data_IF_784754634758
#
_entry.id   IF_784754634758
#
_cell.length_a   1.000
_cell.length_b   1.000
_cell.length_c   1.000
_cell.angle_alpha   90.00
_cell.angle_beta   90.00
_cell.angle_gamma   90.00
#
_symmetry.space_group_name_H-M   'P 1'
#
loop_
_entity.id
_entity.type
_entity.pdbx_description
1 polymer ?
#
# COMPACT_ATOMS: atom_id res chain seq x y z
N UNK A 1 47.93 -53.35 -19.77
CA UNK A 1 47.56 -52.28 -20.79
C UNK A 1 48.30 -51.03 -20.15
N UNK A 2 49.21 -50.17 -20.79
CA UNK A 2 49.57 -48.97 -20.34
C UNK A 2 49.01 -47.82 -20.77
N UNK A 3 47.79 -47.39 -20.24
CA UNK A 3 47.52 -46.09 -20.76
C UNK A 3 48.71 -44.79 -21.24
N UNK A 4 48.14 -44.69 -22.54
CA UNK A 4 49.19 -43.41 -23.43
C UNK A 4 48.34 -42.29 -23.12
N UNK A 5 49.46 -41.43 -22.64
CA UNK A 5 49.25 -39.85 -22.80
C UNK A 5 48.59 -39.43 -24.01
N UNK A 6 47.83 -38.62 -23.49
CA UNK A 6 47.31 -38.20 -24.75
C UNK A 6 48.36 -36.81 -25.72
N UNK A 7 48.33 -36.77 -26.46
CA UNK A 7 48.94 -36.08 -27.62
C UNK A 7 49.69 -34.11 -27.32
N UNK A 8 50.68 -34.09 -27.10
CA UNK A 8 50.85 -32.31 -26.15
C UNK A 8 50.33 -31.80 -26.99
N UNK A 9 49.19 -31.77 -27.92
CA UNK A 9 48.56 -30.77 -28.59
C UNK A 9 47.19 -30.22 -28.15
N UNK A 10 46.81 -31.07 -27.59
CA UNK A 10 45.45 -30.96 -26.70
C UNK A 10 46.08 -30.19 -25.59
N UNK A 11 46.98 -30.29 -24.93
CA UNK A 11 47.31 -29.45 -23.71
C UNK A 11 47.33 -28.44 -23.57
N UNK A 12 48.02 -28.05 -24.92
CA UNK A 12 47.98 -26.51 -25.99
C UNK A 12 46.51 -26.14 -25.51
N UNK A 13 45.68 -26.00 -26.74
CA UNK A 13 44.26 -25.91 -26.52
C UNK A 13 43.55 -25.97 -25.34
N UNK A 14 43.57 -26.99 -24.44
CA UNK A 14 42.93 -26.51 -22.85
C UNK A 14 43.59 -25.71 -22.43
N UNK A 15 45.14 -25.23 -22.40
CA UNK A 15 45.62 -24.16 -21.84
C UNK A 15 45.23 -22.67 -22.68
N UNK A 16 44.54 -22.51 -23.36
CA UNK A 16 44.43 -21.60 -24.43
C UNK A 16 43.13 -21.26 -23.73
N UNK A 17 42.17 -22.25 -23.99
CA UNK A 17 40.75 -22.15 -23.33
C UNK A 17 40.62 -21.51 -22.45
N UNK A 18 41.62 -22.27 -21.43
CA UNK A 18 41.34 -21.46 -19.95
C UNK A 18 42.36 -20.41 -19.67
N UNK A 19 42.91 -19.79 -20.41
CA UNK A 19 43.65 -18.22 -20.53
C UNK A 19 42.47 -17.32 -20.67
N UNK A 20 41.70 -18.15 -21.85
CA UNK A 20 40.88 -17.16 -22.35
C UNK A 20 39.73 -16.75 -21.66
N UNK A 21 39.31 -18.19 -21.10
CA UNK A 21 38.01 -17.93 -19.73
C UNK A 21 38.17 -17.30 -18.69
N UNK A 22 39.58 -16.96 -18.11
CA UNK A 22 40.23 -16.16 -17.01
C UNK A 22 40.33 -14.97 -17.80
N UNK A 23 40.45 -15.04 -18.88
CA UNK A 23 39.96 -12.96 -19.31
C UNK A 23 38.86 -12.49 -19.49
N UNK A 24 37.81 -13.21 -19.62
CA UNK A 24 36.83 -13.01 -19.86
C UNK A 24 36.03 -12.83 -18.40
N UNK A 25 36.64 -13.79 -17.57
CA UNK A 25 36.05 -12.98 -15.82
C UNK A 25 36.75 -12.16 -14.88
N UNK A 26 38.05 -12.59 -15.50
CA UNK A 26 38.38 -10.68 -15.66
C UNK A 26 38.16 -9.50 -16.10
N UNK A 27 37.75 -9.73 -16.96
CA UNK A 27 37.01 -8.26 -17.46
C UNK A 27 35.48 -7.79 -17.12
N UNK A 28 34.83 -9.21 -16.90
CA UNK A 28 33.52 -9.19 -16.32
C UNK A 28 33.94 -8.69 -14.62
N UNK A 29 34.99 -9.43 -14.17
CA UNK A 29 35.20 -8.56 -12.24
C UNK A 29 35.03 -6.89 -12.40
N UNK A 30 36.11 -6.87 -13.75
CA UNK A 30 36.36 -5.34 -14.14
C UNK A 30 35.43 -4.90 -14.33
N UNK A 31 34.06 -5.02 -14.90
CA UNK A 31 32.82 -4.08 -14.79
C UNK A 31 32.39 -4.11 -14.22
N UNK A 32 32.59 -5.51 -13.11
CA UNK A 32 31.31 -5.41 -11.86
C UNK A 32 32.04 -4.43 -10.87
N UNK A 33 33.68 -4.18 -10.82
CA UNK A 33 34.16 -3.31 -10.12
C UNK A 33 34.07 -1.84 -10.26
N UNK A 34 33.88 -1.51 -11.81
CA UNK A 34 33.98 -0.06 -12.24
C UNK A 34 32.24 -0.03 -12.21
N UNK A 35 31.16 -0.75 -12.46
CA UNK A 35 29.87 -0.36 -12.69
C UNK A 35 29.39 -0.90 -10.69
N UNK A 36 30.21 0.22 -9.88
CA UNK A 36 30.10 -0.11 -8.48
C UNK A 36 29.14 0.76 -8.48
N UNK A 37 28.03 -0.63 -7.79
CA UNK A 37 26.55 -0.43 -7.29
C UNK A 37 26.15 0.93 -6.16
N UNK A 38 26.16 1.68 -7.17
CA UNK A 38 25.68 3.23 -5.93
C UNK A 38 24.52 2.46 -5.91
N UNK A 39 24.06 2.13 -4.07
CA UNK A 39 22.72 2.41 -3.89
C UNK A 39 21.90 3.47 -5.09
N UNK A 40 20.90 2.89 -5.34
CA UNK A 40 20.03 3.57 -6.24
C UNK A 40 19.62 4.69 -5.01
N UNK A 41 19.90 6.35 -5.72
CA UNK A 41 19.73 7.62 -4.92
C UNK A 41 17.86 6.96 -4.15
N UNK A 42 17.78 7.15 -3.06
CA UNK A 42 17.03 7.16 -2.01
C UNK A 42 15.71 7.19 -2.57
N UNK A 43 14.73 6.88 -2.35
CA UNK A 43 13.03 7.11 -2.71
C UNK A 43 13.05 8.07 -1.85
N UNK A 44 13.54 8.31 -0.46
CA UNK A 44 13.46 9.40 0.32
C UNK A 44 14.20 10.50 -0.33
N UNK A 45 14.34 11.92 -0.43
CA UNK A 45 15.08 12.65 -0.43
C UNK A 45 16.16 13.53 1.00
N UNK A 46 15.19 12.99 1.80
CA UNK A 46 16.03 13.35 3.28
C UNK A 46 16.11 12.21 3.97
N UNK A 47 16.22 11.38 3.77
CA UNK A 47 16.92 9.57 4.67
C UNK A 47 18.17 9.59 4.21
N UNK A 48 18.96 9.03 5.64
CA UNK A 48 20.43 8.74 4.83
C UNK A 48 20.75 7.24 5.47
N UNK A 49 21.03 6.94 3.99
CA UNK A 49 21.32 5.35 4.09
C UNK A 49 22.56 4.83 4.90
N UNK A 50 23.27 6.03 5.37
CA UNK A 50 24.47 5.70 6.14
C UNK A 50 24.32 4.77 7.64
N UNK A 51 22.82 5.39 8.39
CA UNK A 51 22.16 4.68 9.07
C UNK A 51 21.53 3.12 9.12
N UNK A 52 21.34 3.08 8.24
CA UNK A 52 20.55 1.68 8.05
C UNK A 52 22.05 0.74 7.76
N UNK A 53 22.87 1.04 6.81
CA UNK A 53 24.07 0.25 7.03
C UNK A 53 24.55 -0.19 8.04
N UNK A 54 25.18 1.01 9.25
CA UNK A 54 25.06 0.79 10.54
C UNK A 54 24.65 0.06 11.74
N UNK A 55 23.26 0.21 11.51
CA UNK A 55 22.25 -0.03 12.42
C UNK A 55 21.86 -1.94 11.43
N UNK A 56 21.65 -2.15 10.62
CA UNK A 56 21.42 -3.30 9.89
C UNK A 56 22.58 -4.67 9.25
N UNK A 57 23.99 -3.56 9.06
CA UNK A 57 25.12 -4.08 8.50
C UNK A 57 24.84 -4.23 7.07
N UNK A 58 25.42 -4.12 6.06
CA UNK A 58 25.38 -5.02 4.94
C UNK A 58 24.92 -6.80 4.83
N UNK A 59 23.66 -6.46 5.17
CA UNK A 59 22.70 -8.16 4.60
C UNK A 59 22.89 -8.52 3.28
N UNK A 60 23.89 -9.31 3.02
CA UNK A 60 23.65 -10.02 1.82
C UNK A 60 22.70 -10.99 2.00
N UNK A 61 21.63 -11.52 1.36
CA UNK A 61 20.63 -12.64 1.63
C UNK A 61 20.94 -13.78 1.31
N UNK A 62 22.06 -14.25 2.16
CA UNK A 62 22.13 -15.70 2.36
C UNK A 62 20.79 -16.29 2.59
N UNK A 63 19.76 -16.69 2.04
CA UNK A 63 18.82 -17.88 2.21
C UNK A 63 19.39 -19.47 2.76
N UNK A 64 19.61 -19.73 3.91
CA UNK A 64 19.43 -20.81 4.35
C UNK A 64 18.33 -21.61 4.99
N UNK A 65 17.48 -21.71 4.66
CA UNK A 65 16.60 -22.64 5.51
C UNK A 65 17.20 -23.89 6.17
N UNK A 66 16.70 -23.65 7.59
CA UNK A 66 16.72 -24.22 8.97
C UNK A 66 15.51 -24.94 8.67
N UNK A 67 15.28 -26.12 8.55
CA UNK A 67 14.32 -27.43 8.88
C UNK A 67 14.56 -27.58 10.01
N UNK A 68 14.05 -27.05 11.03
CA UNK A 68 13.99 -27.96 12.45
C UNK A 68 12.96 -29.02 12.44
N UNK A 69 13.51 -29.69 12.70
CA UNK A 69 12.25 -31.13 13.11
C UNK A 69 11.51 -31.29 14.09
N UNK A 70 10.55 -31.64 14.21
CA UNK A 70 9.79 -31.49 15.13
C UNK A 70 9.99 -33.02 15.97
N UNK A 71 9.99 -32.75 17.34
CA UNK A 71 10.46 -33.63 18.31
C UNK A 71 8.73 -33.89 19.57
N UNK A 72 7.95 -34.76 19.29
CA UNK A 72 6.97 -35.34 20.07
C UNK A 72 7.22 -35.31 21.45
N UNK A 73 6.56 -34.96 22.33
CA UNK A 73 6.58 -35.41 24.09
C UNK A 73 5.20 -35.46 24.77
N UNK A 74 4.71 -36.52 25.32
CA UNK A 74 3.35 -36.19 25.35
C UNK A 74 3.07 -36.16 27.41
N UNK A 75 1.97 -35.86 27.56
CA UNK A 75 1.43 -35.83 28.61
C UNK A 75 1.76 -35.18 30.10
N UNK A 76 1.20 -34.68 30.65
CA UNK A 76 0.34 -34.68 31.77
C UNK A 76 -0.64 -33.87 32.41
N UNK A 77 -1.72 -34.33 33.05
CA UNK A 77 -3.13 -33.42 33.11
C UNK A 77 -2.50 -33.10 34.63
N UNK A 78 -2.78 -31.27 35.50
CA UNK A 78 -3.29 -31.78 36.91
C UNK A 78 -4.03 -30.72 37.45
N UNK A 79 -4.63 -30.01 37.73
CA UNK A 79 -6.22 -29.22 38.38
C UNK A 79 -5.49 -27.98 38.74
N UNK A 80 -6.38 -26.58 38.82
CA UNK A 80 -6.65 -26.19 39.95
C UNK A 80 -5.37 -25.22 40.71
N UNK A 81 -6.08 -23.52 40.20
CA UNK A 81 -6.48 -22.66 41.21
C UNK A 81 -5.32 -21.47 41.51
N UNK A 82 -5.74 -20.49 41.90
CA UNK A 82 -5.42 -19.26 42.16
C UNK A 82 -4.31 -18.27 42.04
N UNK A 83 -4.50 -17.18 41.29
CA UNK A 83 -3.86 -15.56 42.01
C UNK A 83 -2.78 -15.01 42.48
N UNK A 84 -1.82 -14.84 42.06
CA UNK A 84 -0.93 -13.62 42.56
C UNK A 84 -0.74 -12.87 41.04
N UNK A 85 -0.42 -11.25 41.46
CA UNK A 85 -0.01 -10.51 40.40
C UNK A 85 1.85 -10.83 40.40
N UNK A 86 2.30 -10.38 39.53
CA UNK A 86 4.00 -10.30 39.89
C UNK A 86 4.18 -8.70 38.19
N UNK A 87 4.51 -8.10 39.21
CA UNK A 87 5.59 -6.88 38.97
C UNK A 87 5.63 -6.40 37.33
N UNK A 88 5.33 -5.12 37.48
CA UNK A 88 5.89 -4.41 36.55
C UNK A 88 7.22 -3.91 36.98
N UNK A 89 8.37 -4.31 35.91
CA UNK A 89 9.76 -3.72 35.54
C UNK A 89 9.62 -2.23 35.17
N UNK A 90 10.82 -2.08 36.41
CA UNK A 90 10.70 -0.61 36.21
C UNK A 90 11.20 -0.08 34.86
N UNK A 91 11.44 -0.77 33.96
CA UNK A 91 12.25 -0.27 32.53
C UNK A 91 10.90 0.08 31.77
N UNK A 92 9.53 -0.76 32.25
CA UNK A 92 8.64 0.02 31.37
C UNK A 92 7.98 1.18 31.62
N UNK A 93 8.50 1.77 32.64
CA UNK A 93 8.33 3.05 33.13
C UNK A 93 9.29 4.13 32.44
N UNK A 94 10.44 4.01 32.28
CA UNK A 94 11.35 4.94 31.59
C UNK A 94 10.85 5.29 30.43
N UNK A 95 10.58 3.89 29.62
CA UNK A 95 9.85 4.34 28.11
C UNK A 95 8.67 4.78 27.99
N UNK A 96 7.68 5.16 28.82
CA UNK A 96 6.46 5.95 29.25
C UNK A 96 6.41 7.22 29.30
N UNK A 97 7.67 7.86 30.19
CA UNK A 97 8.35 9.03 30.56
C UNK A 97 8.66 9.46 29.25
N UNK A 98 9.45 9.15 28.69
CA UNK A 98 9.66 9.47 27.35
C UNK A 98 9.06 9.50 26.23
N UNK A 99 8.00 8.45 25.65
CA UNK A 99 6.58 8.60 24.87
C UNK A 99 6.36 9.81 25.49
N UNK A 100 5.46 10.26 26.72
CA UNK A 100 5.00 10.94 27.40
C UNK A 100 5.13 12.34 26.66
N UNK A 101 6.25 12.59 26.86
CA UNK A 101 7.07 13.87 25.98
C UNK A 101 7.09 14.01 24.81
N UNK A 102 7.04 13.19 23.78
CA UNK A 102 7.02 13.06 22.42
C UNK A 102 5.74 13.11 22.16
N UNK A 103 4.65 12.80 22.58
CA UNK A 103 3.18 12.74 22.34
C UNK A 103 2.75 14.40 23.04
N UNK A 104 3.17 14.60 24.06
CA UNK A 104 2.85 16.37 24.34
C UNK A 104 3.47 17.38 23.11
N UNK A 105 4.84 17.09 22.81
CA UNK A 105 5.18 17.90 21.55
C UNK A 105 4.80 18.13 20.70
N UNK A 106 4.13 16.30 20.30
CA UNK A 106 3.37 16.37 18.91
C UNK A 106 1.96 17.14 18.91
N UNK A 107 1.37 16.58 20.05
CA UNK A 107 0.11 17.57 20.49
C UNK A 107 0.19 19.20 20.51
N UNK A 108 1.32 19.80 20.46
CA UNK A 108 1.11 21.25 20.29
C UNK A 108 1.75 21.17 18.87
N UNK A 109 2.42 20.39 18.22
CA UNK A 109 2.77 20.67 17.02
C UNK A 109 1.55 20.21 15.97
N UNK A 110 0.68 19.41 16.09
CA UNK A 110 -0.75 19.52 15.68
C UNK A 110 -1.87 20.49 15.99
N UNK A 111 -1.11 21.48 16.98
CA UNK A 111 -2.38 22.54 17.10
C UNK A 111 -3.59 21.88 17.79
N UNK A 112 -3.56 20.77 18.79
CA UNK A 112 -4.46 19.84 19.19
C UNK A 112 -5.13 20.61 20.83
N UNK A 113 -4.24 21.50 21.40
CA UNK A 113 -4.88 22.47 22.34
C UNK A 113 -5.93 22.69 22.66
N UNK A 114 -7.13 23.02 22.03
CA UNK A 114 -8.24 22.66 21.92
C UNK A 114 -8.92 21.26 22.19
N UNK A 115 -8.45 20.51 21.79
CA UNK A 115 -9.31 19.13 22.15
C UNK A 115 -8.60 18.42 23.18
N UNK A 116 -8.01 18.87 23.85
CA UNK A 116 -7.25 17.77 25.11
C UNK A 116 -5.49 17.19 24.89
N UNK A 117 -5.15 17.08 26.08
CA UNK A 117 -3.77 15.96 25.48
C UNK A 117 -3.39 14.32 24.54
N UNK A 118 -2.92 14.15 23.92
CA UNK A 118 -3.01 12.92 23.33
C UNK A 118 -2.36 12.14 24.50
N UNK A 119 -3.71 10.97 24.07
CA UNK A 119 -3.37 9.61 24.87
C UNK A 119 -3.03 8.25 24.17
N UNK A 120 -2.16 7.53 24.81
CA UNK A 120 -2.08 5.96 24.02
C UNK A 120 -2.97 5.42 24.27
N UNK A 121 -3.16 4.63 22.73
CA UNK A 121 -3.86 3.50 22.02
C UNK A 121 -3.61 2.33 22.98
N UNK A 122 -4.60 1.44 23.35
CA UNK A 122 -4.06 0.02 23.93
C UNK A 122 -4.01 -0.78 23.27
N UNK A 123 -3.03 -1.92 23.03
CA UNK A 123 -2.50 -2.87 22.12
C UNK A 123 -3.76 -3.96 21.97
N UNK A 124 -4.44 -4.25 21.22
CA UNK A 124 -5.08 -5.80 21.43
C UNK A 124 -4.81 -6.86 21.24
N UNK A 125 -4.95 -7.78 22.15
CA UNK A 125 -4.06 -8.94 22.79
C UNK A 125 -4.73 -10.11 21.47
N UNK A 126 -5.56 -10.09 20.85
CA UNK A 126 -6.41 -10.57 19.73
C UNK A 126 -5.86 -10.81 18.54
N UNK A 127 -4.92 -11.22 18.16
CA UNK A 127 -4.43 -11.29 16.73
C UNK A 127 -5.79 -12.08 16.02
N UNK A 128 -5.93 -13.30 16.59
CA UNK A 128 -7.19 -14.39 15.93
C UNK A 128 -8.34 -14.08 16.23
N UNK A 129 -9.13 -12.55 16.09
CA UNK A 129 -10.17 -12.71 16.19
C UNK A 129 -10.24 -12.01 14.47
N UNK A 130 -10.74 -13.47 13.94
CA UNK A 130 -10.81 -13.02 12.04
C UNK A 130 -11.87 -12.75 11.87
N UNK A 131 -13.36 -12.51 12.92
CA UNK A 131 -14.58 -12.09 12.75
C UNK A 131 -14.47 -10.33 12.09
N UNK A 132 -13.29 -9.66 11.58
CA UNK A 132 -13.42 -8.62 10.62
C UNK A 132 -12.68 -8.62 9.84
N UNK A 133 -11.94 -9.80 8.74
CA UNK A 133 -10.75 -9.81 8.09
C UNK A 133 -11.55 -11.02 7.26
N UNK A 134 -12.65 -10.29 6.41
CA UNK A 134 -13.08 -11.40 5.17
C UNK A 134 -12.40 -10.88 3.92
N UNK A 135 -12.31 -11.82 3.52
CA UNK A 135 -10.74 -12.14 2.14
C UNK A 135 -10.60 -11.21 1.07
N UNK A 136 -10.98 -10.24 1.25
CA UNK A 136 -11.47 -8.76 0.36
C UNK A 136 -10.81 -7.24 1.01
N UNK A 137 -9.41 -7.37 1.14
CA UNK A 137 -8.64 -6.29 1.39
C UNK A 137 -8.86 -5.31 0.73
N UNK A 138 -9.71 -4.02 1.03
CA UNK A 138 -9.86 -3.13 0.56
C UNK A 138 -9.73 -3.42 -1.20
N UNK A 139 -9.59 -3.53 -1.85
CA UNK A 139 -10.39 -4.31 -3.47
C UNK A 139 -11.51 -4.35 -3.46
N UNK A 140 -12.48 -4.12 -2.57
CA UNK A 140 -13.80 -4.43 -3.02
C UNK A 140 -14.83 -3.11 -3.97
N UNK A 141 -13.59 -2.33 -4.86
CA UNK A 141 -14.07 -1.76 -5.85
C UNK A 141 -13.16 -1.84 -6.65
N UNK A 142 -12.34 -2.81 -6.84
CA UNK A 142 -11.56 -2.97 -8.23
C UNK A 142 -12.04 -3.76 -8.88
N UNK A 143 -12.76 -3.17 -10.15
CA UNK A 143 -13.12 -3.90 -11.39
C UNK A 143 -11.74 -4.13 -12.23
N UNK A 144 -10.56 -4.68 -11.62
CA UNK A 144 -9.58 -4.99 -12.47
C UNK A 144 -8.40 -3.99 -12.19
N UNK A 145 -7.81 -4.46 -13.25
CA UNK A 145 -6.41 -3.29 -13.50
C UNK A 145 -6.24 -3.65 -14.90
N UNK A 146 -5.89 -2.12 -15.44
CA UNK A 146 -4.90 -1.90 -16.65
C UNK A 146 -3.82 -1.29 -16.82
N UNK A 147 -2.62 -2.43 -17.55
CA UNK A 147 -1.58 -1.79 -18.19
C UNK A 147 -1.90 -0.64 -18.36
N UNK A 148 -0.99 0.13 -18.78
CA UNK A 148 -0.91 1.46 -19.28
C UNK A 148 0.74 2.22 -19.43
N UNK A 149 1.28 2.04 -20.83
CA UNK A 149 2.19 2.95 -21.24
C UNK A 149 1.91 4.30 -21.54
N UNK A 150 2.62 5.48 -21.51
CA UNK A 150 2.39 6.66 -21.95
C UNK A 150 4.06 7.33 -22.32
N UNK A 151 4.10 7.88 -23.05
CA UNK A 151 5.07 8.25 -23.75
C UNK A 151 5.38 9.80 -24.74
N UNK A 152 5.55 10.90 -23.99
CA UNK A 152 5.33 12.53 -24.48
C UNK A 152 6.41 12.75 -25.94
N UNK A 153 5.92 13.07 -27.16
CA UNK A 153 6.94 13.62 -28.02
C UNK A 153 6.53 15.35 -27.83
N UNK A 154 7.81 15.74 -27.53
CA UNK A 154 7.95 17.26 -27.84
C UNK A 154 8.35 18.06 -28.99
N UNK A 155 8.46 16.60 -29.76
CA UNK A 155 8.50 17.55 -31.43
C UNK A 155 7.46 17.12 -31.71
N UNK A 156 6.60 16.41 -32.22
CA UNK A 156 5.36 16.44 -32.65
C UNK A 156 4.45 16.82 -31.50
N UNK A 157 4.74 17.21 -30.11
CA UNK A 157 3.70 17.99 -29.45
C UNK A 157 2.22 16.76 -29.20
N UNK A 158 3.11 15.63 -28.80
CA UNK A 158 1.69 14.36 -29.05
C UNK A 158 2.18 13.64 -27.67
N UNK A 159 0.84 13.29 -26.89
CA UNK A 159 1.11 12.04 -25.77
C UNK A 159 0.64 10.71 -26.98
N UNK A 160 2.06 10.25 -26.80
CA UNK A 160 1.36 8.98 -27.23
C UNK A 160 0.75 7.79 -25.65
N UNK A 161 -0.01 7.38 -25.85
CA UNK A 161 -0.95 6.26 -24.55
C UNK A 161 -1.24 4.95 -25.48
N UNK A 162 -0.12 3.99 -24.50
CA UNK A 162 -0.42 2.62 -25.05
C UNK A 162 -1.43 2.04 -23.91
N UNK A 163 -2.55 1.23 -24.56
CA UNK A 163 -3.16 0.13 -23.84
C UNK A 163 -2.46 -1.45 -24.01
N UNK A 164 -1.70 -1.59 -22.92
CA UNK A 164 -1.19 -2.68 -23.24
C UNK A 164 -2.19 -4.18 -23.26
N UNK A 165 -2.88 -4.41 -21.76
CA UNK A 165 -3.32 -5.90 -21.22
C UNK A 165 -4.42 -4.81 -19.67
N UNK A 166 -5.70 -5.61 -19.82
CA UNK A 166 -5.89 -5.81 -18.85
C UNK A 166 -6.44 -7.23 -18.28
N UNK A 167 -6.98 -7.20 -16.90
CA UNK A 167 -6.78 -8.22 -15.37
C UNK A 167 -8.02 -8.14 -14.91
N UNK A 168 -8.85 -8.81 -14.75
CA UNK A 168 -10.19 -8.61 -13.95
C UNK A 168 -11.08 -7.93 -14.36
N UNK A 169 -10.79 -7.28 -15.45
CA UNK A 169 -11.55 -6.06 -16.02
C UNK A 169 -13.08 -6.31 -15.89
N UNK A 170 -13.83 -7.42 -15.79
CA UNK A 170 -15.27 -7.78 -14.92
C UNK A 170 -14.94 -8.92 -14.14
N UNK A 171 -16.00 -8.63 -13.42
CA UNK A 171 -16.24 -9.61 -12.19
C UNK A 171 -16.32 -11.23 -12.98
N UNK A 172 -15.52 -12.22 -12.89
CA UNK A 172 -16.03 -13.54 -12.89
C UNK A 172 -17.53 -14.46 -12.64
N UNK A 173 -17.94 -13.65 -12.08
CA UNK A 173 -19.55 -14.15 -11.87
C UNK A 173 -20.27 -13.72 -12.30
N UNK A 174 -20.12 -12.33 -12.81
CA UNK A 174 -21.62 -11.95 -13.97
C UNK A 174 -21.41 -12.02 -15.30
N UNK A 175 -22.11 -12.73 -15.40
CA UNK A 175 -22.29 -13.32 -16.61
C UNK A 175 -23.55 -12.69 -17.34
N UNK A 176 -23.23 -11.07 -17.18
CA UNK A 176 -24.02 -10.09 -17.30
C UNK A 176 -23.34 -9.59 -19.19
N UNK A 177 -22.17 -9.31 -18.99
CA UNK A 177 -21.53 -9.17 -20.29
C UNK A 177 -20.77 -9.89 -20.79
N UNK A 178 -20.81 -9.91 -22.01
CA UNK A 178 -20.23 -10.33 -23.03
C UNK A 178 -19.08 -10.38 -23.73
N UNK A 179 -18.79 -8.99 -23.82
CA UNK A 179 -17.94 -8.13 -24.48
C UNK A 179 -17.17 -6.64 -23.62
N UNK A 180 -16.39 -6.57 -24.12
CA UNK A 180 -15.91 -5.14 -23.56
C UNK A 180 -14.92 -4.59 -24.03
N UNK A 181 -14.62 -3.22 -23.58
CA UNK A 181 -14.15 -2.26 -24.51
C UNK A 181 -13.63 -1.11 -23.38
N UNK A 182 -12.30 -0.34 -23.74
CA UNK A 182 -11.86 0.44 -22.72
C UNK A 182 -11.84 2.24 -23.93
N UNK A 183 -12.25 3.01 -23.32
CA UNK A 183 -12.46 4.29 -23.44
C UNK A 183 -11.32 5.30 -22.77
N UNK A 184 -10.53 6.24 -23.73
CA UNK A 184 -9.36 7.10 -23.09
C UNK A 184 -10.42 8.44 -22.98
N UNK A 185 -10.36 8.95 -22.38
CA UNK A 185 -10.84 10.69 -22.17
C UNK A 185 -10.07 11.77 -21.32
N UNK A 186 -9.94 12.94 -21.85
CA UNK A 186 -8.88 14.02 -21.15
C UNK A 186 -9.94 14.48 -20.65
N UNK A 187 -9.64 15.36 -19.41
CA UNK A 187 -9.95 15.48 -18.50
C UNK A 187 -9.42 17.48 -18.26
N UNK A 188 -10.06 18.44 -18.21
CA UNK A 188 -11.19 18.57 -17.83
C UNK A 188 -12.76 18.26 -18.73
N UNK A 189 -12.24 18.56 -20.22
CA UNK A 189 -13.62 18.73 -20.92
C UNK A 189 -14.00 17.15 -21.36
N UNK A 190 -13.78 16.27 -20.46
CA UNK A 190 -14.52 14.81 -21.41
C UNK A 190 -14.54 14.13 -22.70
N UNK A 191 -13.32 14.87 -23.47
CA UNK A 191 -12.92 14.71 -24.81
C UNK A 191 -12.67 13.36 -24.66
N UNK A 192 -13.01 12.71 -25.85
CA UNK A 192 -12.79 11.20 -25.85
C UNK A 192 -11.77 11.28 -27.18
N UNK A 193 -10.60 10.63 -26.17
CA UNK A 193 -8.90 10.70 -27.51
C UNK A 193 -8.59 9.07 -27.78
N UNK A 194 -9.83 8.30 -27.33
CA UNK A 194 -9.08 6.87 -27.90
C UNK A 194 -10.35 5.41 -27.39
N UNK A 195 -10.43 4.78 -28.22
CA UNK A 195 -11.57 3.84 -27.55
C UNK A 195 -10.70 2.43 -28.48
N UNK A 196 -11.02 1.66 -27.46
CA UNK A 196 -9.94 0.24 -27.78
C UNK A 196 -11.51 -0.65 -29.40
N UNK A 197 -10.72 -1.60 -29.55
CA UNK A 197 -11.19 -2.70 -29.86
C UNK A 197 -12.12 -3.57 -28.70
N UNK A 198 -13.64 -3.98 -29.19
CA UNK A 198 -14.08 -4.87 -28.74
C UNK A 198 -13.76 -6.13 -28.84
N UNK A 199 -13.43 -6.62 -27.61
CA UNK A 199 -13.01 -7.90 -27.29
C UNK A 199 -14.33 -8.49 -26.27
N UNK A 200 -14.05 -9.61 -26.98
CA UNK A 200 -15.24 -11.28 -26.55
C UNK A 200 -14.78 -11.73 -25.11
N UNK A 201 -13.32 -11.47 -24.86
CA UNK A 201 -13.16 -11.21 -23.55
C UNK A 201 -13.17 -10.57 -22.44
N UNK A 202 -14.02 -10.36 -21.23
CA UNK A 202 -14.53 -9.91 -19.88
C UNK A 202 -13.27 -9.65 -19.01
N UNK A 203 -12.59 -10.68 -19.14
CA UNK A 203 -11.43 -10.95 -17.97
C UNK A 203 -10.31 -10.76 -18.06
N UNK A 204 -9.60 -11.23 -18.98
CA UNK A 204 -8.41 -11.09 -19.24
C UNK A 204 -7.65 -10.22 -20.57
N UNK A 205 -7.53 -8.97 -21.23
CA UNK A 205 -7.33 -8.83 -22.68
C UNK A 205 -6.22 -8.09 -22.89
N UNK A 206 -5.56 -8.57 -23.74
CA UNK A 206 -4.32 -8.02 -24.63
C UNK A 206 -5.01 -6.57 -25.54
N UNK A 207 -4.55 -6.09 -25.38
CA UNK A 207 -5.04 -4.85 -26.47
C UNK A 207 -3.95 -4.17 -27.36
N UNK A 208 -2.83 -3.98 -26.60
CA UNK A 208 -1.88 -3.67 -27.13
C UNK A 208 -2.19 -2.57 -28.79
N UNK A 209 -2.87 -1.65 -28.01
CA UNK A 209 -3.62 -0.55 -29.16
C UNK A 209 -2.76 0.81 -28.35
N UNK A 210 -2.18 1.57 -29.90
CA UNK A 210 -1.63 2.35 -29.61
C UNK A 210 -2.42 3.63 -30.00
N UNK A 211 -2.56 4.65 -28.84
CA UNK A 211 -3.45 6.14 -29.38
C UNK A 211 -2.14 7.44 -29.30
N UNK A 212 -2.54 7.90 -30.20
CA UNK A 212 -1.63 9.23 -30.12
C UNK A 212 -2.80 11.11 -30.00
N UNK A 213 -2.39 11.50 -29.35
CA UNK A 213 -3.33 12.89 -28.97
C UNK A 213 -2.46 13.82 -28.55
N UNK A 214 -2.91 14.54 -29.59
CA UNK A 214 -2.26 16.07 -29.85
C UNK A 214 -2.57 16.79 -28.66
N UNK A 215 -1.31 17.15 -28.18
CA UNK A 215 -1.72 17.91 -26.81
C UNK A 215 -0.11 19.01 -26.95
N UNK A 216 -0.35 20.38 -26.41
CA UNK A 216 0.51 20.90 -26.01
C UNK A 216 1.57 20.41 -24.26
N UNK A 217 2.85 20.56 -24.21
CA UNK A 217 3.36 20.80 -23.00
C UNK A 217 2.68 21.69 -22.12
N UNK A 218 2.28 22.60 -22.18
CA UNK A 218 1.82 23.62 -21.47
C UNK A 218 0.36 23.12 -20.90
N UNK A 219 -0.14 21.70 -21.65
CA UNK A 219 -2.01 21.39 -21.64
C UNK A 219 -1.85 19.90 -20.65
N UNK A 220 -0.32 19.44 -20.52
CA UNK A 220 0.10 17.98 -19.92
C UNK A 220 -0.15 18.43 -18.18
N UNK A 221 0.40 19.86 -17.76
CA UNK A 221 0.26 20.36 -16.42
C UNK A 221 -1.48 20.46 -15.96
N UNK A 222 -1.94 20.53 -17.19
CA UNK A 222 -3.58 21.16 -16.55
C UNK A 222 -4.71 19.74 -16.68
N UNK A 223 -4.35 18.65 -17.55
CA UNK A 223 -5.33 18.17 -18.21
C UNK A 223 -4.84 16.27 -17.28
N UNK A 224 -6.26 15.74 -17.58
CA UNK A 224 -5.69 14.35 -16.92
C UNK A 224 -6.58 13.47 -17.70
N UNK A 225 -5.86 12.18 -17.52
CA UNK A 225 -6.71 11.27 -18.47
C UNK A 225 -7.46 10.07 -17.48
N UNK A 226 -8.19 9.80 -18.29
CA UNK A 226 -9.85 9.07 -17.41
C UNK A 226 -9.86 7.99 -18.31
N UNK A 227 -9.18 6.58 -17.77
CA UNK A 227 -9.64 5.30 -18.40
C UNK A 227 -10.81 4.70 -17.78
N UNK A 228 -11.55 4.42 -18.94
CA UNK A 228 -13.29 4.01 -18.54
C UNK A 228 -13.08 2.39 -19.08
N UNK A 229 -13.38 1.21 -18.58
CA UNK A 229 -14.50 -0.07 -18.90
C UNK A 229 -15.69 -0.03 -19.26
N UNK A 230 -16.04 -0.39 -20.29
CA UNK A 230 -17.31 -0.45 -20.62
C UNK A 230 -17.55 -2.14 -20.82
N UNK A 231 -18.36 -2.83 -20.08
CA UNK A 231 -19.11 -4.09 -21.16
C UNK A 231 -20.57 -4.12 -21.35
N UNK A 232 -20.12 -4.59 -22.23
CA UNK A 232 -21.87 -5.03 -23.34
C UNK A 232 -22.48 -5.96 -22.83
N UNK A 233 -23.65 -5.28 -22.59
CA UNK A 233 -24.71 -6.39 -21.99
C UNK A 233 -25.13 -7.09 -23.52
N UNK A 234 -26.13 -8.28 -23.09
CA UNK A 234 -27.24 -9.01 -24.35
C UNK A 234 -27.80 -7.90 -25.20
N UNK A 235 -28.39 -7.02 -24.65
CA UNK A 235 -29.28 -5.87 -25.39
C UNK A 235 -28.24 -5.34 -25.96
N UNK A 236 -26.61 -5.06 -25.84
CA UNK A 236 -25.66 -4.49 -27.18
C UNK A 236 -25.95 -2.93 -26.09
N UNK A 237 -26.16 -2.64 -24.64
CA UNK A 237 -25.80 -1.88 -24.50
C UNK A 237 -24.87 -1.77 -23.68
N UNK A 238 -24.03 -0.17 -23.36
CA UNK A 238 -22.30 0.09 -23.02
C UNK A 238 -22.87 0.25 -21.72
N UNK A 239 -22.38 0.09 -20.34
CA UNK A 239 -22.22 0.09 -19.10
C UNK A 239 -20.68 -0.08 -18.57
N UNK A 240 -20.61 1.59 -18.01
CA UNK A 240 -19.34 1.75 -17.40
C UNK A 240 -19.25 0.62 -16.35
N UNK A 241 -17.95 -0.01 -16.23
CA UNK A 241 -18.09 -1.00 -15.28
C UNK A 241 -17.00 -0.45 -14.38
N UNK A 242 -15.92 0.27 -14.70
CA UNK A 242 -14.74 0.61 -13.94
C UNK A 242 -14.25 2.20 -14.60
N UNK A 243 -13.37 3.13 -13.78
CA UNK A 243 -13.09 4.29 -14.38
C UNK A 243 -11.74 4.01 -13.02
N UNK A 244 -10.26 4.58 -14.24
CA UNK A 244 -9.01 5.29 -13.18
C UNK A 244 -9.04 6.48 -13.92
N UNK A 245 -8.45 7.24 -13.50
CA UNK A 245 -8.00 8.23 -13.15
C UNK A 245 -6.88 8.95 -12.85
N UNK A 246 -6.05 9.89 -14.07
CA UNK A 246 -4.60 9.47 -13.69
C UNK A 246 -4.11 10.84 -14.27
N UNK A 247 -3.17 12.16 -13.19
CA UNK A 247 -3.39 13.78 -13.54
C UNK A 247 -2.13 13.37 -14.01
N UNK A 248 -1.56 13.84 -15.38
CA UNK A 248 -0.69 13.78 -16.17
C UNK A 248 0.84 15.24 -15.68
N UNK A 249 0.58 16.12 -14.70
CA UNK A 249 1.17 16.77 -13.81
C UNK A 249 1.78 15.77 -12.84
N UNK A 250 1.48 15.10 -12.87
CA UNK A 250 1.98 13.42 -11.86
C UNK A 250 3.18 13.14 -12.09
N UNK A 251 2.80 12.80 -13.51
CA UNK A 251 3.65 12.04 -14.33
C UNK A 251 5.09 12.59 -14.85
N UNK A 252 6.90 12.72 -14.62
CA UNK A 252 7.55 13.21 -15.69
C UNK A 252 7.90 12.41 -17.14
N UNK A 253 6.57 12.85 -17.74
CA UNK A 253 6.33 12.40 -19.63
C UNK A 253 7.95 12.88 -20.37
N UNK A 254 8.01 13.91 -20.13
CA UNK A 254 9.47 14.69 -20.55
C UNK A 254 10.45 14.11 -20.28
N UNK A 255 11.11 13.08 -19.71
CA UNK A 255 12.06 12.76 -19.41
C UNK A 255 12.17 11.55 -19.72
N UNK A 256 11.45 10.58 -19.15
CA UNK A 256 11.24 9.42 -19.59
C UNK A 256 9.41 8.26 -19.45
N UNK A 257 9.42 7.65 -20.34
CA UNK A 257 7.70 6.90 -20.67
C UNK A 257 7.71 6.16 -19.22
N UNK A 258 6.65 6.09 -19.18
CA UNK A 258 5.85 5.94 -17.99
C UNK A 258 5.16 4.84 -17.97
N UNK A 259 5.24 3.84 -17.70
CA UNK A 259 4.78 2.30 -17.21
C UNK A 259 4.22 2.04 -16.19
N UNK A 260 2.63 1.31 -15.93
CA UNK A 260 2.24 1.09 -14.42
C UNK A 260 0.84 0.33 -14.54
N UNK A 261 0.79 -0.53 -14.03
CA UNK A 261 -0.80 -0.96 -13.66
C UNK A 261 -1.79 0.03 -12.71
N UNK A 262 -2.75 0.42 -13.44
CA UNK A 262 -3.69 1.09 -12.64
C UNK A 262 -5.34 0.45 -12.70
N UNK A 263 -5.29 0.76 -11.08
CA UNK A 263 -6.23 -0.04 -10.54
C UNK A 263 -8.12 0.71 -11.25
N UNK A 264 -8.83 -0.09 -11.13
CA UNK A 264 -10.04 0.31 -12.17
C UNK A 264 -11.10 0.44 -10.75
N UNK A 265 -11.55 1.69 -10.87
CA UNK A 265 -12.58 2.18 -9.63
C UNK A 265 -14.27 1.90 -10.28
N UNK A 266 -15.41 1.06 -9.16
CA UNK A 266 -16.74 0.46 -10.04
C UNK A 266 -17.18 1.84 -9.69
N UNK A 267 -17.60 3.02 -10.69
CA UNK A 267 -18.63 4.50 -10.33
C UNK A 267 -20.44 3.59 -10.55
N UNK A 268 -20.89 2.66 -10.87
CA UNK A 268 -21.66 1.96 -10.53
C UNK A 268 -22.57 1.75 -9.07
N UNK A 269 -21.52 1.82 -8.38
CA UNK A 269 -21.72 1.66 -7.30
C UNK A 269 -22.02 3.07 -6.63
N UNK A 270 -23.01 3.67 -5.90
CA UNK A 270 -22.85 4.94 -5.25
C UNK A 270 -21.52 4.73 -4.04
N UNK A 271 -20.74 5.77 -4.15
CA UNK A 271 -19.71 5.79 -3.23
C UNK A 271 -20.18 5.44 -1.48
N UNK A 272 -20.31 4.52 -1.35
CA UNK A 272 -21.02 4.00 0.00
C UNK A 272 -20.43 5.07 1.48
N UNK A 273 -20.53 6.67 1.12
CA UNK A 273 -19.41 7.08 2.25
C UNK A 273 -19.94 6.72 3.85
N UNK A 274 -19.70 6.35 4.87
CA UNK A 274 -20.25 6.18 5.84
C UNK A 274 -19.64 7.28 7.09
N UNK A 275 -18.99 8.55 6.19
CA UNK A 275 -18.62 9.25 6.80
C UNK A 275 -17.49 10.10 6.54
N UNK A 276 -16.13 10.34 7.51
CA UNK A 276 -14.95 11.15 7.24
C UNK A 276 -14.64 11.14 8.76
N UNK A 277 -12.74 10.60 8.38
CA UNK A 277 -11.82 10.37 9.58
C UNK A 277 -10.63 11.41 9.39
N UNK A 278 -10.20 11.85 10.79
CA UNK A 278 -8.95 12.70 10.65
C UNK A 278 -7.96 12.19 10.88
N UNK A 279 -7.11 11.31 10.08
CA UNK A 279 -6.05 10.55 10.38
C UNK A 279 -4.56 11.88 10.58
N UNK A 280 -3.79 11.43 11.80
CA UNK A 280 -2.40 12.56 11.35
C UNK A 280 -1.25 10.71 11.30
N UNK A 281 -0.34 11.08 10.36
CA UNK A 281 0.88 9.93 10.22
C UNK A 281 2.37 10.61 10.56
N UNK A 282 3.06 10.22 11.47
CA UNK A 282 4.16 10.45 11.22
C UNK A 282 4.79 9.02 11.23
N UNK A 283 6.29 9.13 10.62
CA UNK A 283 7.04 8.34 10.74
C UNK A 283 8.56 8.72 11.08
N UNK A 284 9.21 8.17 12.56
CA UNK A 284 10.54 8.72 12.78
C UNK A 284 11.15 7.81 12.90
N UNK A 285 12.36 7.20 11.70
CA UNK A 285 13.34 6.48 10.84
C UNK A 285 14.40 6.29 12.31
N UNK A 286 14.60 6.64 13.17
CA UNK A 286 15.56 6.62 14.06
C UNK A 286 15.30 5.95 15.04
N UNK A 287 13.67 6.07 15.58
CA UNK A 287 13.26 5.09 16.61
C UNK A 287 12.27 3.98 15.65
N UNK A 288 12.63 4.05 14.80
CA UNK A 288 11.46 2.92 14.04
C UNK A 288 10.54 3.04 14.13
N UNK A 289 9.50 4.51 14.33
CA UNK A 289 8.45 4.20 15.01
C UNK A 289 7.30 5.17 14.00
N UNK A 290 6.26 4.09 13.38
CA UNK A 290 5.61 4.38 12.95
C UNK A 290 4.35 5.33 13.84
N UNK A 291 3.78 6.47 14.09
CA UNK A 291 2.84 7.10 14.94
C UNK A 291 1.61 7.37 13.94
N UNK A 292 0.40 6.60 14.70
CA UNK A 292 -0.40 7.07 13.78
C UNK A 292 -1.50 7.66 14.95
N UNK A 293 -1.90 9.00 14.34
CA UNK A 293 -2.77 9.38 15.86
C UNK A 293 -4.22 9.27 15.36
N UNK A 294 -5.31 9.12 15.92
CA UNK A 294 -6.64 9.06 15.42
C UNK A 294 -7.03 10.73 16.37
N UNK A 295 -7.53 11.56 15.10
CA UNK A 295 -8.08 12.60 15.55
C UNK A 295 -9.07 12.49 15.92
N UNK A 296 -10.62 12.73 15.23
CA UNK A 296 -11.56 12.87 15.28
C UNK A 296 -12.41 12.23 13.77
N UNK A 297 -13.77 11.55 14.11
CA UNK A 297 -14.61 11.59 12.50
C UNK A 297 -15.91 12.39 12.58
N UNK A 298 -16.45 12.07 11.63
CA UNK A 298 -17.33 13.13 11.77
C UNK A 298 -18.25 12.52 10.04
N UNK A 299 -19.80 12.90 10.49
CA UNK A 299 -21.10 12.90 9.93
C UNK A 299 -20.83 11.14 9.34
N UNK A 300 -20.98 10.14 10.98
CA UNK A 300 -21.01 8.59 10.59
C UNK A 300 -22.00 8.02 10.50
N UNK A 301 -22.39 7.28 9.51
CA UNK A 301 -23.71 6.56 9.30
C UNK A 301 -23.47 5.45 9.77
N UNK A 302 -24.47 5.07 10.77
CA UNK A 302 -24.39 3.85 11.31
C UNK A 302 -25.51 2.85 10.47
N UNK A 303 -24.75 1.41 10.38
CA UNK A 303 -26.02 0.16 9.50
C UNK A 303 -27.41 0.21 10.48
N UNK A 304 -27.33 0.52 12.10
CA UNK A 304 -28.57 -0.08 12.60
C UNK A 304 -29.69 0.44 12.62
N UNK A 305 -29.74 1.71 11.64
CA UNK A 305 -31.47 3.13 11.69
C UNK A 305 -31.42 3.47 12.90
N UNK A 306 -30.87 3.14 13.82
CA UNK A 306 -30.75 3.98 15.06
C UNK A 306 -30.47 5.27 14.94
N UNK A 307 -31.36 6.39 14.99
CA UNK A 307 -30.61 7.90 15.22
C UNK A 307 -30.17 7.78 16.53
N UNK A 308 -30.38 7.10 17.95
CA UNK A 308 -29.84 6.69 19.28
C UNK A 308 -28.12 7.32 18.83
N UNK A 309 -27.27 7.70 19.42
CA UNK A 309 -26.15 8.17 19.02
C UNK A 309 -25.12 6.56 19.42
N UNK A 310 -24.43 6.08 18.76
CA UNK A 310 -23.99 4.91 18.78
C UNK A 310 -22.63 5.16 19.53
N UNK A 311 -21.65 3.85 19.80
CA UNK A 311 -21.02 4.29 20.65
C UNK A 311 -18.75 3.83 19.93
N UNK A 312 -18.97 4.66 18.84
CA UNK A 312 -17.81 4.68 18.12
C UNK A 312 -16.48 4.38 18.88
N UNK A 313 -15.41 3.42 18.09
CA UNK A 313 -13.99 2.98 18.20
C UNK A 313 -13.40 2.91 16.99
N UNK A 314 -11.87 3.17 17.46
CA UNK A 314 -11.71 3.01 16.04
C UNK A 314 -10.47 1.77 16.26
N UNK A 315 -10.27 1.27 15.20
CA UNK A 315 -9.48 -0.44 15.19
C UNK A 315 -8.19 0.21 14.01
N UNK A 316 -6.87 0.28 14.18
CA UNK A 316 -6.09 0.66 13.82
C UNK A 316 -4.65 -0.91 13.16
N UNK A 317 -5.27 -1.30 12.11
CA UNK A 317 -4.28 -2.91 11.33
C UNK A 317 -2.84 -2.13 10.98
N UNK A 318 -1.45 -2.92 11.14
CA UNK A 318 -0.85 -2.69 10.30
C UNK A 318 -0.93 -3.89 9.70
N UNK A 319 -0.92 -3.78 8.44
CA UNK A 319 -0.56 -4.99 7.06
C UNK A 319 0.53 -5.03 6.57
N UNK A 320 1.14 -6.16 6.24
CA UNK A 320 2.09 -6.58 5.13
C UNK A 320 1.45 -7.30 3.97
N UNK A 321 2.14 -7.38 3.03
CA UNK A 321 1.33 -7.96 1.68
C UNK A 321 -0.47 -8.77 2.19
N UNK A 322 -1.22 -7.84 2.68
CA UNK A 322 -2.58 -8.10 2.94
C UNK A 322 -2.74 -8.89 4.37
N UNK A 323 -1.75 -9.37 4.71
CA UNK A 323 -1.67 -10.08 6.52
C UNK A 323 -1.34 -8.73 7.44
N UNK A 324 -2.49 -9.16 8.44
CA UNK A 324 -1.96 -8.36 9.54
C UNK A 324 -1.26 -8.84 10.61
N UNK A 325 -0.32 -7.74 10.97
CA UNK A 325 1.02 -7.91 11.60
C UNK A 325 0.99 -7.30 13.43
N UNK A 326 -0.08 -6.18 13.06
CA UNK A 326 -0.17 -5.62 14.39
C UNK A 326 -1.78 -4.75 14.54
N UNK A 327 -2.00 -4.56 15.48
CA UNK A 327 -3.51 -4.41 16.15
C UNK A 327 -3.81 -3.21 16.86
N UNK A 328 -3.89 -1.90 16.80
CA UNK A 328 -4.11 -1.02 17.67
C UNK A 328 -5.80 -0.40 17.42
N UNK A 329 -6.21 -0.52 19.28
CA UNK A 329 -7.82 0.30 19.31
C UNK A 329 -7.92 1.42 20.12
N UNK A 330 -8.64 2.42 19.63
CA UNK A 330 -8.81 3.60 20.65
C UNK A 330 -10.29 3.03 21.74
N UNK A 331 -10.35 4.15 22.57
CA UNK A 331 -11.70 4.15 23.49
C UNK A 331 -12.49 4.05 22.78
N UNK A 332 -13.87 3.53 23.20
CA UNK A 332 -15.06 3.81 22.78
C UNK A 332 -15.32 5.16 23.25
N UNK A 333 -15.80 5.62 22.56
CA UNK A 333 -16.95 7.35 22.90
C UNK A 333 -18.61 6.78 22.91
N UNK A 334 -18.77 7.33 24.01
CA UNK A 334 -20.36 6.68 24.18
C UNK A 334 -21.34 8.03 23.51
N UNK A 335 -22.27 7.30 23.07
CA UNK A 335 -23.15 8.66 22.25
C UNK A 335 -22.84 9.98 21.40
N UNK A 336 -21.35 9.91 21.22
CA UNK A 336 -21.20 10.99 19.96
C UNK A 336 -20.80 10.57 18.16
N UNK A 337 -21.82 11.03 17.89
CA UNK A 337 -21.95 10.99 16.27
C UNK A 337 -20.45 12.04 15.38
N UNK A 338 -20.19 12.71 16.17
CA UNK A 338 -18.83 13.34 15.92
C UNK A 338 -17.48 13.15 16.83
N UNK A 339 -17.19 11.83 16.91
CA UNK A 339 -16.54 11.52 17.73
C UNK A 339 -15.04 12.02 18.03
N UNK A 340 -14.58 12.81 19.06
CA UNK A 340 -13.00 13.01 18.93
C UNK A 340 -12.13 11.90 20.14
N UNK A 341 -11.56 11.74 19.48
CA UNK A 341 -10.39 10.92 20.03
C UNK A 341 -9.00 11.01 20.73
N UNK A 342 -7.99 11.62 19.76
CA UNK A 342 -7.19 11.91 19.89
C UNK A 342 -5.86 11.25 20.58
N UNK A 343 -6.15 9.79 20.08
CA UNK A 343 -5.28 8.58 20.75
C UNK A 343 -4.36 8.24 19.61
N UNK A 344 -3.29 8.23 19.86
CA UNK A 344 -1.87 8.18 19.47
C UNK A 344 -1.83 6.60 19.31
N UNK A 345 -1.77 5.66 17.95
CA UNK A 345 -1.02 4.66 17.77
C UNK A 345 0.14 4.38 17.53
N UNK A 346 1.22 3.89 18.56
CA UNK A 346 2.55 3.92 18.06
C UNK A 346 3.14 2.07 17.52
N UNK A 347 3.52 2.40 16.15
CA UNK A 347 4.14 1.05 15.71
C UNK A 347 5.30 0.88 15.83
N UNK A 348 6.28 -0.07 16.25
CA UNK A 348 7.39 -0.57 15.86
C UNK A 348 7.55 -1.12 14.39
N UNK A 349 8.34 -0.06 13.01
CA UNK A 349 8.65 -0.48 12.23
C UNK A 349 9.64 -0.12 12.05
N UNK A 350 10.85 -1.15 11.36
CA UNK A 350 11.98 -0.91 10.28
C UNK A 350 11.71 0.10 9.22
N UNK A 351 12.89 0.82 8.73
CA UNK A 351 12.68 1.84 7.64
C UNK A 351 12.69 0.71 6.21
N UNK A 352 13.21 -0.38 6.26
CA UNK A 352 13.73 -1.12 5.41
C UNK A 352 12.04 -1.70 4.69
N UNK A 353 11.34 -2.05 5.87
CA UNK A 353 10.21 -2.70 5.63
C UNK A 353 8.88 -1.65 5.30
N UNK A 354 9.49 -0.69 5.59
CA UNK A 354 8.10 0.64 6.00
C UNK A 354 7.62 0.86 4.49
N UNK A 355 8.04 0.61 3.10
CA UNK A 355 7.42 0.64 1.97
C UNK A 355 6.33 -0.62 1.54
N UNK A 356 6.74 -1.72 2.35
CA UNK A 356 5.47 -2.89 1.91
C UNK A 356 4.29 -2.61 3.16
N UNK A 357 4.50 -2.06 4.11
CA UNK A 357 3.09 -1.92 4.93
C UNK A 357 2.09 -1.06 4.65
N UNK A 358 0.86 -1.16 4.92
CA UNK A 358 -0.28 -0.66 4.59
C UNK A 358 -0.96 -0.42 6.00
N UNK A 359 -1.51 0.76 6.23
CA UNK A 359 -2.73 0.66 7.37
C UNK A 359 -4.25 0.43 6.63
N UNK A 360 -4.47 0.03 7.51
CA UNK A 360 -6.45 -0.24 7.71
C UNK A 360 -6.44 0.32 8.79
N UNK A 361 -7.47 1.23 8.64
CA UNK A 361 -8.32 2.69 9.74
C UNK A 361 -9.71 1.91 9.67
N UNK A 362 -10.14 1.30 10.61
CA UNK A 362 -11.89 0.61 10.73
C UNK A 362 -12.19 1.49 11.77
N UNK A 363 -13.73 2.46 11.65
CA UNK A 363 -14.60 2.77 12.61
C UNK A 363 -15.57 1.82 12.51
N UNK A 364 -15.94 1.23 14.16
CA UNK A 364 -16.69 0.29 14.79
C UNK A 364 -17.49 0.72 15.35
N UNK A 365 -18.87 0.26 15.65
CA UNK A 365 -19.90 0.65 17.14
C UNK A 365 -19.51 -0.71 17.93
N UNK A 366 -19.19 -0.36 18.78
CA UNK A 366 -19.65 -1.24 20.35
C UNK A 366 -20.96 -1.74 20.22
N UNK A 367 -20.95 -3.20 20.13
CA UNK A 367 -22.21 -3.52 20.57
C UNK A 367 -22.65 -4.16 21.88
N UNK A 368 -23.87 -4.35 22.18
CA UNK A 368 -23.91 -5.12 23.39
C UNK A 368 -23.21 -6.42 23.78
N UNK A 369 -22.62 -6.84 22.91
CA UNK A 369 -22.13 -8.57 22.98
C UNK A 369 -20.66 -8.67 22.96
N UNK A 370 -20.07 -6.84 22.93
CA UNK A 370 -18.75 -6.64 23.11
C UNK A 370 -18.29 -7.44 21.97
N UNK A 371 -18.84 -7.60 20.67
CA UNK A 371 -18.63 -7.90 19.15
C UNK A 371 -18.72 -6.43 18.22
N UNK A 372 -17.65 -5.98 18.30
CA UNK A 372 -17.52 -4.50 17.15
C UNK A 372 -18.34 -4.51 16.26
N UNK A 373 -19.57 -3.91 15.59
CA UNK A 373 -20.13 -4.01 14.20
C UNK A 373 -18.53 -3.22 13.10
N UNK A 374 -18.47 -2.97 12.05
CA UNK A 374 -17.62 -2.38 11.13
C UNK A 374 -18.20 -1.87 10.38
N UNK A 375 -18.24 -0.28 10.97
CA UNK A 375 -19.48 0.96 9.69
C UNK A 375 -18.62 0.77 8.57
N UNK A 376 -17.26 1.46 8.53
CA UNK A 376 -16.65 1.73 7.67
C UNK A 376 -14.86 1.64 7.79
N UNK A 377 -13.86 1.51 6.44
CA UNK A 377 -12.75 1.68 6.29
C UNK A 377 -12.01 2.66 5.66
N UNK A 378 -10.61 2.69 5.95
CA UNK A 378 -9.81 3.19 4.47
C UNK A 378 -8.63 2.85 4.52
N UNK A 379 -8.03 2.68 3.68
CA UNK A 379 -6.48 2.02 3.38
C UNK A 379 -5.68 3.43 3.26
N UNK A 380 -4.38 3.35 3.70
CA UNK A 380 -3.38 4.24 3.51
C UNK A 380 -2.27 3.18 3.11
N UNK A 381 -1.22 3.70 2.59
CA UNK A 381 -0.15 2.90 2.39
C UNK A 381 0.41 2.85 0.58
N UNK A 382 1.40 2.48 0.21
CA UNK A 382 1.87 2.34 -1.09
C UNK A 382 1.19 1.74 -2.25
N UNK A 383 -0.25 0.53 -1.56
CA UNK A 383 -0.93 0.26 -2.70
C UNK A 383 -2.38 0.24 -2.43
N UNK A 384 -2.24 2.02 -1.64
CA UNK A 384 -3.72 2.59 -1.71
C UNK A 384 -3.90 3.24 -2.92
N UNK A 385 -5.23 3.99 -3.30
CA UNK A 385 -5.11 4.31 -4.14
C UNK A 385 -5.97 6.23 -3.27
N UNK A 386 -5.74 7.29 -4.22
CA UNK A 386 -6.44 8.30 -4.10
C UNK A 386 -6.09 9.16 -2.96
N UNK A 387 -6.46 9.88 -2.07
CA UNK A 387 -6.33 10.69 -0.62
C UNK A 387 -5.32 9.23 0.13
N UNK A 388 -5.33 7.95 0.34
CA UNK A 388 -4.27 7.34 2.00
C UNK A 388 -2.97 6.59 0.56
N UNK A 389 -2.59 6.87 -0.64
CA UNK A 389 -2.05 7.22 -1.13
C UNK A 389 -0.82 8.24 -1.31
N UNK A 390 -1.54 9.44 -1.14
CA UNK A 390 -1.11 10.93 -0.77
C UNK A 390 -0.71 11.02 0.62
N UNK A 391 -1.67 10.75 1.54
CA UNK A 391 -1.29 10.96 2.44
C UNK A 391 -0.13 9.92 3.52
N UNK A 392 0.10 8.79 2.91
CA UNK A 392 1.47 7.56 3.01
C UNK A 392 2.48 8.61 2.11
N UNK A 393 2.82 9.18 0.87
CA UNK A 393 3.78 9.67 -0.26
C UNK A 393 4.29 11.10 0.82
N UNK A 394 3.19 11.77 1.60
CA UNK A 394 3.31 13.05 2.29
C UNK A 394 4.22 12.49 3.52
N UNK A 395 3.79 11.66 4.56
CA UNK A 395 4.34 11.19 5.68
C UNK A 395 5.88 11.19 5.47
N UNK A 396 5.86 10.22 4.23
CA UNK A 396 7.13 9.84 3.78
C UNK A 396 7.89 11.24 3.26
N UNK A 397 7.95 11.75 2.74
CA UNK A 397 8.37 13.31 2.20
C UNK A 397 8.98 13.90 3.83
N UNK A 398 8.30 14.20 4.66
CA UNK A 398 8.11 15.02 5.18
C UNK A 398 7.99 14.18 7.14
N UNK A 399 9.22 13.56 6.76
CA UNK A 399 9.72 12.52 8.03
C UNK A 399 10.13 13.28 9.39
N UNK A 400 9.52 12.70 10.20
CA UNK A 400 9.47 13.19 11.69
C UNK A 400 8.52 14.94 12.01
N UNK A 401 7.85 15.27 10.62
CA UNK A 401 6.82 15.80 10.89
C UNK A 401 5.70 15.15 11.05
N UNK A 402 4.35 15.60 11.86
CA UNK A 402 3.02 14.84 11.81
C UNK A 402 2.47 15.64 10.28
N UNK A 403 1.86 14.30 9.62
CA UNK A 403 0.67 14.85 8.00
C UNK A 403 -0.36 14.72 8.49
N UNK A 404 -1.55 15.74 8.60
CA UNK A 404 -2.86 15.31 9.33
C UNK A 404 -3.50 15.10 7.88
N UNK A 405 -4.64 14.49 7.27
CA UNK A 405 -5.41 14.60 6.25
C UNK A 405 -7.13 14.05 6.83
N UNK A 406 -8.34 14.40 6.46
CA UNK A 406 -9.56 13.59 6.19
C UNK A 406 -9.25 12.50 5.17
N UNK A 407 -10.19 11.70 5.57
CA UNK A 407 -10.12 10.07 4.51
C UNK A 407 -11.39 9.86 4.94
N UNK A 408 -12.24 9.83 3.38
CA UNK A 408 -13.60 9.12 3.58
C UNK A 408 -13.73 7.80 3.99
N UNK A 409 -14.45 7.37 4.87
CA UNK A 409 -14.60 6.04 5.09
C UNK A 409 -15.89 5.34 4.02
N UNK A 410 -15.19 4.03 3.96
CA UNK A 410 -15.96 3.23 3.19
C UNK A 410 -16.79 2.39 3.98
N UNK A 411 -17.85 2.36 3.23
CA UNK A 411 -18.46 0.44 3.54
C UNK A 411 -17.98 -0.97 3.21
N UNK A 412 -17.89 -1.62 3.78
CA UNK A 412 -16.91 -3.01 3.36
C UNK A 412 -18.11 -3.46 2.16
#
# INVERSE_FOLDING_TARGET
PVASSPPRWEIGLYAAGALALLGIAAINLWKLWRSGSYPAPSPFPNYDYRYLEQKYGAAHPDVRHKVKGAKSGLRTLGQSAASRKSSLRAEDTLEGIQELGSLELMGRDLGLAHYGPLKKSISADSLNSISSIGNNFGQDFTVGQVEVSMEYDGKAAALHVTLLQGKDLLEKEDARFESCFMRISLLPAEQIVGISRIQRSAYAVAFDERFSIPLDPAALEENSLRFSVFGIDEDERSISTGVAELKLSDLNLASRPFNAWLYLQDMSKPVDTVGEILLSLSYLPTAERLTVVVVKAKNLVWSNGKVTAADPFVKVYLLQDGRKISKKKTAVKRGDTNPVFNEAMIFSVPAIVLQELSLRVTVAESGEDGRGDNTGHVLIGPTASGMGTTHWNQMLATLRKPVSMWHPLRRN
#
